data_IF_253247025507
#
_entry.id   IF_253247025507
#
_cell.length_a   1.000
_cell.length_b   1.000
_cell.length_c   1.000
_cell.angle_alpha   90.00
_cell.angle_beta   90.00
_cell.angle_gamma   90.00
#
_symmetry.space_group_name_H-M   'P 1'
#
loop_
_entity.id
_entity.type
_entity.pdbx_description
1 polymer ?
#
# COMPACT_ATOMS: atom_id res chain seq x y z
N UNK A 1 10.53 9.25 3.26
CA UNK A 1 10.59 10.89 3.31
C UNK A 1 12.13 11.14 2.83
N UNK A 2 12.90 10.62 3.62
CA UNK A 2 14.70 10.98 3.78
C UNK A 2 15.18 10.45 2.58
N UNK A 3 14.97 9.46 2.54
CA UNK A 3 16.13 8.68 1.42
C UNK A 3 15.56 9.24 0.01
N UNK A 4 14.32 9.28 -0.18
CA UNK A 4 13.61 9.93 -1.11
C UNK A 4 14.06 11.66 -1.98
N UNK A 5 14.03 12.24 -0.95
CA UNK A 5 14.56 13.33 -0.83
C UNK A 5 15.80 13.59 -1.08
N UNK A 6 16.87 12.81 -0.30
CA UNK A 6 18.18 12.92 -1.02
C UNK A 6 18.44 12.11 -2.34
N UNK A 7 17.57 11.38 -2.67
CA UNK A 7 17.87 10.71 -4.14
C UNK A 7 17.36 11.75 -4.90
N UNK A 8 16.01 12.51 -4.98
CA UNK A 8 15.44 13.71 -5.59
C UNK A 8 16.96 14.78 -5.59
N UNK A 9 17.37 14.91 -4.95
CA UNK A 9 18.37 16.16 -4.91
C UNK A 9 19.66 15.65 -5.36
N UNK A 10 19.91 14.55 -5.70
CA UNK A 10 21.24 14.20 -6.49
C UNK A 10 20.81 13.83 -8.22
N UNK A 11 19.32 13.92 -8.36
CA UNK A 11 19.13 13.98 -9.70
C UNK A 11 18.42 12.33 -10.02
N UNK A 12 18.77 11.55 -9.17
CA UNK A 12 18.33 10.02 -9.31
C UNK A 12 16.85 10.20 -9.34
N UNK A 13 15.78 9.68 -10.66
CA UNK A 13 14.72 9.31 -10.36
C UNK A 13 14.02 7.53 -9.45
N UNK A 14 13.75 7.79 -8.24
CA UNK A 14 13.47 6.63 -7.29
C UNK A 14 12.10 6.60 -6.85
N UNK A 15 11.94 5.53 -7.15
CA UNK A 15 10.22 4.65 -6.14
C UNK A 15 10.42 5.30 -4.99
N UNK A 16 8.92 5.94 -4.69
CA UNK A 16 8.65 6.17 -3.54
C UNK A 16 7.84 4.90 -3.19
N UNK A 17 7.23 4.39 -3.82
CA UNK A 17 6.73 2.78 -3.57
C UNK A 17 7.93 2.02 -2.58
N UNK A 18 8.97 1.82 -3.25
CA UNK A 18 9.95 0.91 -2.89
C UNK A 18 10.16 1.49 -1.84
N UNK A 19 10.61 3.18 -1.54
CA UNK A 19 10.82 3.47 -0.22
C UNK A 19 10.19 3.39 0.99
N UNK A 20 8.62 3.23 0.58
CA UNK A 20 7.61 3.10 1.74
C UNK A 20 7.98 1.52 2.18
N UNK A 21 8.27 0.61 1.54
CA UNK A 21 8.31 -0.35 1.34
C UNK A 21 9.57 -1.19 2.15
N UNK A 22 10.54 -0.57 2.16
CA UNK A 22 11.83 -0.41 2.48
C UNK A 22 11.71 -0.10 4.02
N UNK A 23 10.90 0.92 4.05
CA UNK A 23 10.58 1.38 5.63
C UNK A 23 10.13 1.11 6.51
N UNK A 24 8.34 0.45 5.99
CA UNK A 24 8.06 -0.47 6.57
C UNK A 24 8.84 -1.85 7.18
N UNK A 25 9.69 -2.40 6.22
CA UNK A 25 10.58 -3.34 6.54
C UNK A 25 11.16 -3.11 7.87
N UNK A 26 12.45 -2.11 7.59
CA UNK A 26 13.52 -1.49 8.86
C UNK A 26 12.18 -1.77 10.22
N UNK A 27 11.26 -0.81 9.80
CA UNK A 27 9.98 -0.81 11.30
C UNK A 27 9.96 -2.07 11.73
N UNK A 28 9.37 -3.47 10.99
CA UNK A 28 8.95 -4.97 10.97
C UNK A 28 10.08 -5.43 12.33
N UNK A 29 11.57 -5.52 11.50
CA UNK A 29 12.71 -5.82 12.23
C UNK A 29 12.99 -4.78 13.05
N UNK A 30 12.53 -3.62 13.22
CA UNK A 30 12.68 -2.81 14.46
C UNK A 30 11.62 -3.75 16.40
N UNK A 31 10.66 -3.84 15.69
CA UNK A 31 9.36 -3.79 16.28
C UNK A 31 9.14 -5.58 16.30
N UNK A 32 10.17 -6.17 16.05
CA UNK A 32 10.25 -7.62 16.29
C UNK A 32 8.41 -8.32 15.12
N UNK A 33 7.71 -7.39 14.74
CA UNK A 33 7.14 -7.84 13.70
C UNK A 33 6.87 -8.90 12.35
N UNK A 34 6.11 -9.28 12.47
CA UNK A 34 6.43 -10.38 11.19
C UNK A 34 5.81 -9.33 9.81
N UNK A 35 6.73 -9.54 8.60
CA UNK A 35 6.73 -8.87 7.20
C UNK A 35 5.73 -9.97 6.83
N UNK A 36 4.57 -9.43 6.27
CA UNK A 36 3.54 -10.10 5.49
C UNK A 36 4.05 -10.41 4.06
N UNK A 37 5.08 -11.41 4.00
CA UNK A 37 5.09 -12.43 2.90
C UNK A 37 4.66 -12.06 1.71
N UNK A 38 3.33 -12.30 1.98
CA UNK A 38 2.34 -12.41 0.87
C UNK A 38 2.40 -11.33 0.33
N UNK A 39 1.96 -10.06 0.70
CA UNK A 39 1.70 -8.76 0.11
C UNK A 39 2.94 -8.17 0.05
N UNK A 40 4.02 -8.30 0.55
CA UNK A 40 5.72 -8.11 0.12
C UNK A 40 5.90 -8.72 -1.47
N UNK A 41 5.31 -9.97 -1.64
CA UNK A 41 6.05 -10.82 -2.89
C UNK A 41 4.88 -10.09 -4.04
N UNK A 42 3.68 -9.42 -4.21
CA UNK A 42 2.73 -9.07 -4.94
C UNK A 42 3.50 -7.92 -5.14
N UNK A 43 3.88 -6.97 -4.42
CA UNK A 43 4.71 -5.61 -4.01
C UNK A 43 6.17 -5.70 -5.13
N UNK A 44 6.49 -6.69 -5.15
CA UNK A 44 7.92 -6.95 -5.14
C UNK A 44 7.87 -7.41 -6.47
N UNK A 45 6.98 -7.94 -7.19
CA UNK A 45 6.76 -8.48 -8.77
C UNK A 45 5.59 -7.35 -9.67
N UNK A 46 5.27 -6.19 -9.02
CA UNK A 46 4.72 -5.20 -9.77
C UNK A 46 6.40 -4.34 -9.98
N UNK A 47 7.46 -4.48 -9.02
CA UNK A 47 8.71 -3.34 -9.79
C UNK A 47 9.06 -4.15 -10.91
N UNK A 48 9.03 -5.12 -11.18
CA UNK A 48 9.44 -6.17 -12.44
C UNK A 48 8.45 -5.59 -13.67
N UNK A 49 7.04 -6.13 -13.26
CA UNK A 49 6.54 -6.37 -14.15
C UNK A 49 5.74 -4.69 -14.67
N UNK A 50 5.76 -3.66 -14.18
CA UNK A 50 4.95 -2.67 -14.02
C UNK A 50 6.13 -1.94 -15.61
N UNK A 51 7.73 -1.84 -14.69
CA UNK A 51 8.46 -1.11 -16.47
C UNK A 51 8.42 -1.70 -17.59
N UNK A 52 7.79 -3.70 -17.44
CA UNK A 52 7.70 -4.58 -18.72
C UNK A 52 6.41 -4.48 -19.25
N UNK A 53 5.66 -3.89 -18.61
CA UNK A 53 4.44 -3.59 -19.20
C UNK A 53 4.53 -1.84 -20.33
N UNK A 54 4.83 -1.06 -18.73
CA UNK A 54 4.92 0.17 -19.54
C UNK A 54 5.74 0.20 -21.36
N UNK A 55 6.90 -0.59 -21.29
CA UNK A 55 7.41 -0.65 -22.24
C UNK A 55 6.99 -1.21 -23.59
N UNK A 56 6.17 -1.94 -23.44
CA UNK A 56 4.95 -2.96 -24.18
C UNK A 56 3.81 -1.72 -24.34
N UNK A 57 3.45 -1.43 -23.49
CA UNK A 57 1.98 -0.24 -23.95
C UNK A 57 2.95 1.14 -24.88
N UNK A 58 4.03 1.49 -24.22
CA UNK A 58 4.63 2.51 -25.00
C UNK A 58 4.73 2.32 -26.77
N UNK A 59 5.41 0.87 -26.58
CA UNK A 59 5.69 0.39 -28.00
C UNK A 59 4.43 0.67 -28.83
N UNK A 60 3.00 -0.34 -28.23
CA UNK A 60 1.60 -0.52 -29.03
C UNK A 60 1.54 1.48 -29.06
N UNK A 61 1.44 2.09 -28.47
CA UNK A 61 0.77 3.49 -28.75
C UNK A 61 1.51 4.18 -29.99
N UNK A 62 3.15 4.18 -30.03
CA UNK A 62 3.81 4.75 -30.86
C UNK A 62 3.18 4.20 -32.40
N UNK A 63 3.94 2.61 -32.55
CA UNK A 63 3.18 2.12 -33.25
C UNK A 63 1.64 2.57 -33.84
N UNK A 64 1.00 2.87 -33.26
CA UNK A 64 -0.96 3.19 -33.37
C UNK A 64 -0.72 4.82 -33.95
N UNK A 65 -0.26 5.64 -32.89
CA UNK A 65 0.30 7.15 -33.43
C UNK A 65 0.85 6.79 -34.83
N UNK A 66 1.83 5.90 -34.95
CA UNK A 66 2.59 6.98 -36.26
C UNK A 66 1.80 6.01 -37.48
N UNK A 67 1.69 4.89 -37.55
CA UNK A 67 0.24 4.60 -38.04
C UNK A 67 -1.03 5.18 -38.91
N UNK A 68 -1.42 5.80 -37.98
CA UNK A 68 -2.38 7.09 -38.30
C UNK A 68 -1.75 7.93 -38.71
N UNK A 69 -0.66 8.48 -38.34
CA UNK A 69 -0.28 9.76 -39.03
C UNK A 69 0.23 9.48 -40.61
N UNK A 70 0.64 8.34 -40.37
CA UNK A 70 0.97 7.69 -42.15
C UNK A 70 -0.58 7.46 -42.85
N UNK A 71 -1.33 6.91 -42.26
CA UNK A 71 -2.72 6.54 -42.95
C UNK A 71 -3.99 7.44 -43.08
N UNK A 72 -3.47 8.80 -42.35
CA UNK A 72 -4.06 10.00 -42.51
C UNK A 72 -3.70 10.90 -43.24
N UNK A 73 -1.94 10.89 -43.72
CA UNK A 73 -1.28 11.73 -44.45
C UNK A 73 -1.21 13.11 -43.95
N UNK A 74 -0.90 13.11 -42.70
CA UNK A 74 -0.75 14.49 -41.36
C UNK A 74 0.07 15.18 -41.96
N UNK A 75 -0.14 16.76 -42.62
CA UNK A 75 0.82 17.55 -42.73
C UNK A 75 1.48 17.68 -41.28
N UNK A 76 2.96 18.26 -41.94
CA UNK A 76 4.18 18.81 -40.78
C UNK A 76 3.35 19.68 -39.73
N UNK A 77 2.46 20.89 -40.39
CA UNK A 77 2.10 22.10 -39.28
C UNK A 77 1.32 21.38 -38.62
N UNK A 78 -0.42 20.45 -39.13
CA UNK A 78 -0.89 19.96 -38.49
C UNK A 78 -0.62 18.76 -37.60
N UNK A 79 0.61 18.36 -37.17
CA UNK A 79 1.16 17.07 -36.23
C UNK A 79 2.19 17.74 -35.58
N UNK A 80 2.26 18.84 -35.74
CA UNK A 80 3.15 19.96 -34.81
C UNK A 80 2.02 20.68 -33.98
N UNK A 81 0.83 20.95 -33.98
CA UNK A 81 0.08 21.46 -33.30
C UNK A 81 -0.97 20.25 -32.41
N UNK A 82 -0.82 19.38 -33.38
CA UNK A 82 -2.16 18.28 -32.82
C UNK A 82 -0.92 17.40 -31.66
N UNK A 83 0.29 17.43 -31.92
CA UNK A 83 1.53 16.61 -30.81
C UNK A 83 1.68 17.18 -29.62
N UNK A 84 1.32 18.98 -29.56
CA UNK A 84 1.75 19.85 -28.81
C UNK A 84 0.03 19.44 -27.67
N UNK A 85 -1.03 19.32 -28.38
CA UNK A 85 -2.18 19.81 -27.33
C UNK A 85 -2.12 17.80 -27.18
N UNK A 86 -1.86 17.03 -27.33
CA UNK A 86 -1.68 15.98 -27.19
C UNK A 86 -0.78 15.34 -26.13
N UNK A 87 0.52 16.40 -26.35
CA UNK A 87 1.46 16.29 -24.56
C UNK A 87 0.59 16.97 -23.51
N UNK A 88 -0.55 18.33 -24.27
CA UNK A 88 -0.79 18.89 -22.79
C UNK A 88 -2.33 17.52 -21.90
N UNK A 89 -2.85 17.27 -23.37
CA UNK A 89 -3.88 16.09 -22.36
C UNK A 89 -3.44 14.74 -21.73
N UNK A 90 -2.27 14.42 -22.27
CA UNK A 90 -1.69 13.08 -21.93
C UNK A 90 -1.03 13.69 -20.45
N UNK A 91 -0.26 14.70 -20.60
CA UNK A 91 0.38 15.16 -19.13
C UNK A 91 -1.05 15.59 -18.25
N UNK A 92 -1.71 16.07 -18.64
CA UNK A 92 -2.81 16.10 -17.35
C UNK A 92 -3.28 14.77 -17.23
N UNK A 93 -3.59 13.89 -18.03
CA UNK A 93 -3.84 12.28 -17.39
C UNK A 93 -2.63 12.10 -16.77
N UNK A 94 -1.46 12.04 -16.91
CA UNK A 94 -0.35 11.80 -16.77
C UNK A 94 0.17 12.04 -15.24
N UNK A 95 -0.74 13.33 -14.88
CA UNK A 95 0.06 13.80 -13.32
C UNK A 95 -1.74 13.41 -12.78
N UNK A 96 -2.97 13.02 -12.93
CA UNK A 96 -3.96 12.77 -12.54
C UNK A 96 -3.78 11.34 -12.07
N UNK A 97 -3.27 10.08 -12.78
CA UNK A 97 -2.86 8.75 -12.43
C UNK A 97 -1.45 9.06 -11.55
N UNK A 98 -0.53 9.88 -11.71
CA UNK A 98 0.24 10.13 -10.72
C UNK A 98 -0.39 10.30 -9.42
N UNK A 99 -0.68 11.19 -9.31
CA UNK A 99 -1.32 11.44 -7.99
C UNK A 99 -2.54 10.32 -7.49
N UNK A 100 -2.96 9.48 -8.30
CA UNK A 100 -3.91 8.56 -7.91
C UNK A 100 -3.07 7.71 -7.48
N UNK A 101 -1.93 7.03 -8.08
CA UNK A 101 -1.18 5.66 -7.45
C UNK A 101 -0.63 6.49 -6.16
N UNK A 102 0.16 7.32 -6.29
CA UNK A 102 1.26 8.00 -5.01
C UNK A 102 0.28 7.93 -4.06
N UNK A 103 -0.82 8.98 -3.82
CA UNK A 103 -1.31 9.34 -2.86
C UNK A 103 -1.68 8.46 -1.62
N UNK A 104 -1.78 7.52 -2.05
CA UNK A 104 -2.44 6.04 -1.09
C UNK A 104 -0.22 5.59 0.03
N UNK A 105 0.62 5.71 -0.51
CA UNK A 105 1.98 6.02 -0.18
C UNK A 105 2.63 6.57 0.88
N UNK A 106 1.91 8.05 0.61
CA UNK A 106 2.00 8.66 1.51
C UNK A 106 1.31 9.51 2.50
N UNK A 107 -0.18 9.20 2.18
CA UNK A 107 -1.17 9.61 3.14
C UNK A 107 -1.71 8.27 3.83
N UNK A 108 -1.64 6.98 3.29
CA UNK A 108 -2.31 5.92 4.00
C UNK A 108 -1.74 5.28 5.22
N UNK A 109 -0.51 5.92 5.51
CA UNK A 109 -0.01 5.54 7.04
C UNK A 109 -0.19 6.45 8.04
N UNK A 110 -0.61 7.75 7.73
CA UNK A 110 -1.50 8.69 8.43
C UNK A 110 -3.12 8.51 8.56
N UNK A 111 -4.17 7.85 7.78
CA UNK A 111 -5.02 7.50 7.93
C UNK A 111 -5.45 6.96 9.60
N UNK A 112 -4.86 6.27 10.06
CA UNK A 112 -5.05 5.66 11.15
C UNK A 112 -4.76 6.61 12.20
N UNK A 113 -4.25 7.50 12.47
CA UNK A 113 -3.60 8.44 13.53
C UNK A 113 -3.79 9.62 13.07
N UNK A 114 -4.99 9.95 11.92
CA UNK A 114 -5.29 11.25 12.06
C UNK A 114 -6.04 12.03 13.14
N UNK A 115 -5.26 13.73 13.25
CA UNK A 115 -5.44 13.65 14.28
C UNK A 115 -7.41 14.90 13.90
N UNK A 116 -7.49 14.74 12.86
CA UNK A 116 -8.39 15.54 12.15
C UNK A 116 -9.70 15.12 12.82
N UNK A 117 -10.80 16.43 13.42
CA UNK A 117 -12.12 15.50 13.60
C UNK A 117 -12.83 16.06 12.12
N UNK A 118 -13.84 15.69 11.68
CA UNK A 118 -14.90 15.58 10.84
C UNK A 118 -15.32 17.18 10.30
N UNK A 119 -14.76 17.60 9.57
CA UNK A 119 -15.58 19.48 9.25
C UNK A 119 -16.85 19.09 8.69
N UNK A 120 -17.84 20.15 9.21
CA UNK A 120 -19.38 20.08 8.46
C UNK A 120 -19.48 21.70 8.42
N UNK A 121 -19.37 21.84 7.10
CA UNK A 121 -19.44 23.34 6.62
C UNK A 121 -20.69 23.58 6.03
N UNK A 122 -21.57 24.53 7.20
CA UNK A 122 -22.59 25.25 6.63
C UNK A 122 -23.81 23.82 6.59
N UNK A 123 -23.55 22.66 6.73
CA UNK A 123 -24.37 21.50 6.84
C UNK A 123 -24.42 21.30 5.44
N UNK A 124 -24.03 21.75 4.10
CA UNK A 124 -23.54 20.86 3.08
C UNK A 124 -22.57 20.21 2.28
N UNK A 125 -21.16 20.78 2.95
CA UNK A 125 -20.16 20.14 2.94
C UNK A 125 -19.75 19.22 3.79
N UNK A 126 -19.51 17.97 4.14
CA UNK A 126 -19.06 17.32 5.45
C UNK A 126 -17.94 16.27 4.97
N UNK A 127 -16.91 17.06 5.64
CA UNK A 127 -15.17 16.19 4.79
C UNK A 127 -14.62 15.77 6.11
N UNK A 128 -15.05 14.86 5.87
CA UNK A 128 -13.94 13.48 6.82
C UNK A 128 -12.70 13.85 6.86
N UNK A 129 -12.26 13.41 8.18
CA UNK A 129 -11.03 13.15 8.68
C UNK A 129 -9.44 12.72 7.59
N UNK A 130 -10.32 11.51 6.58
CA UNK A 130 -9.41 11.15 5.62
C UNK A 130 -9.82 12.19 4.95
N UNK A 131 -10.71 12.73 3.62
CA UNK A 131 -10.73 13.81 3.34
C UNK A 131 -9.98 15.14 3.08
N UNK A 132 -9.65 15.13 4.31
CA UNK A 132 -8.65 16.15 4.99
C UNK A 132 -7.60 16.26 4.78
N UNK A 133 -6.81 14.79 4.91
CA UNK A 133 -5.27 14.24 4.61
C UNK A 133 -4.89 14.04 3.52
N UNK A 134 -6.10 13.26 2.41
CA UNK A 134 -5.98 13.50 1.38
C UNK A 134 -5.66 14.37 0.49
N UNK A 135 -6.51 15.63 1.26
CA UNK A 135 -6.65 17.14 0.33
C UNK A 135 -4.84 17.50 0.55
N UNK A 136 -4.37 17.51 1.36
CA UNK A 136 -3.31 18.24 2.22
C UNK A 136 -2.82 17.35 1.71
N UNK A 137 -2.19 16.16 1.31
CA UNK A 137 -1.49 15.24 0.71
C UNK A 137 -1.55 15.54 -1.10
N UNK A 138 -2.70 15.93 -1.61
CA UNK A 138 -2.81 16.63 -2.78
C UNK A 138 -1.68 17.70 -2.99
N UNK A 139 -2.02 18.83 -1.95
CA UNK A 139 -1.35 20.31 -1.89
C UNK A 139 0.13 20.03 -1.71
N UNK A 140 0.75 18.84 -0.79
CA UNK A 140 2.15 18.70 -0.15
C UNK A 140 2.63 18.13 -1.52
N UNK A 141 2.01 17.24 -2.31
CA UNK A 141 2.18 16.65 -3.74
C UNK A 141 2.99 17.83 -4.79
N UNK A 142 1.44 18.69 -5.12
CA UNK A 142 1.94 19.91 -6.33
C UNK A 142 2.62 20.31 -5.51
N UNK A 143 2.86 21.05 -3.90
CA UNK A 143 4.19 21.86 -4.03
C UNK A 143 5.64 21.10 -4.10
N UNK A 144 5.89 19.60 -3.93
CA UNK A 144 7.07 19.13 -4.33
C UNK A 144 7.10 19.26 -5.55
N UNK A 145 6.03 18.88 -6.57
CA UNK A 145 6.52 18.92 -7.91
C UNK A 145 7.10 20.53 -8.68
N UNK A 146 6.59 21.50 -7.70
CA UNK A 146 7.13 22.52 -8.17
C UNK A 146 8.39 23.16 -7.92
N UNK A 147 8.69 22.16 -6.73
CA UNK A 147 10.18 22.84 -5.64
C UNK A 147 10.83 21.71 -6.01
N UNK A 148 10.96 20.73 -6.61
CA UNK A 148 12.01 19.83 -6.05
C UNK A 148 12.04 18.66 -7.63
N UNK A 149 11.36 18.48 -8.13
CA UNK A 149 11.37 17.76 -9.33
C UNK A 149 12.31 17.83 -10.29
N UNK A 150 12.82 19.19 -10.68
CA UNK A 150 13.15 19.56 -11.86
C UNK A 150 14.32 18.58 -12.63
N UNK A 151 15.82 18.06 -11.41
CA UNK A 151 16.32 17.14 -12.03
C UNK A 151 16.22 16.02 -11.93
N UNK A 152 15.21 15.34 -11.32
CA UNK A 152 14.65 14.51 -11.86
C UNK A 152 13.67 14.23 -13.65
N UNK A 153 12.73 15.19 -13.42
CA UNK A 153 12.25 15.14 -14.68
C UNK A 153 13.51 15.77 -15.92
N UNK A 154 14.73 16.83 -15.82
CA UNK A 154 15.91 16.64 -16.76
C UNK A 154 15.95 15.35 -17.08
N UNK A 155 16.91 14.38 -15.85
CA UNK A 155 17.07 13.04 -16.00
C UNK A 155 16.83 12.18 -16.83
N UNK A 156 15.18 11.95 -16.58
CA UNK A 156 14.24 11.10 -16.95
C UNK A 156 14.00 12.03 -18.78
N UNK A 157 13.36 13.11 -19.04
CA UNK A 157 13.58 13.52 -19.88
C UNK A 157 14.25 13.71 -21.09
N UNK A 158 15.76 13.40 -20.66
CA UNK A 158 16.58 13.83 -21.76
C UNK A 158 17.86 12.96 -20.88
N UNK A 159 17.94 12.72 -20.03
CA UNK A 159 18.95 11.98 -19.55
C UNK A 159 19.57 10.24 -20.11
N UNK A 160 18.16 9.63 -20.20
CA UNK A 160 18.39 8.34 -21.00
C UNK A 160 18.35 8.10 -22.54
N UNK A 161 17.50 9.05 -23.45
CA UNK A 161 17.06 9.14 -24.78
C UNK A 161 16.60 10.58 -24.98
N UNK A 162 17.30 11.09 -26.17
CA UNK A 162 16.51 11.98 -27.08
C UNK A 162 15.24 12.01 -27.56
N UNK A 163 14.01 11.96 -27.02
CA UNK A 163 12.33 11.81 -27.50
C UNK A 163 12.21 13.01 -28.22
N UNK A 164 11.48 12.44 -29.56
CA UNK A 164 10.85 13.39 -30.34
C UNK A 164 9.59 13.44 -29.71
N UNK A 165 8.58 14.79 -30.09
CA UNK A 165 7.55 14.50 -29.43
C UNK A 165 6.48 13.55 -29.63
N UNK A 166 6.31 12.86 -30.58
CA UNK A 166 5.56 11.41 -30.74
C UNK A 166 5.95 10.82 -29.79
N UNK A 167 7.25 10.60 -29.81
CA UNK A 167 7.95 9.30 -29.21
C UNK A 167 7.48 9.66 -27.55
N UNK A 168 7.38 11.34 -26.86
CA UNK A 168 7.52 11.49 -25.40
C UNK A 168 5.84 11.41 -25.46
N UNK A 169 5.30 11.45 -26.44
CA UNK A 169 3.49 11.11 -26.07
C UNK A 169 3.48 10.43 -25.90
N UNK A 170 4.32 8.66 -26.61
CA UNK A 170 4.03 7.22 -26.09
C UNK A 170 4.21 7.10 -24.97
N UNK A 171 5.28 8.10 -24.32
CA UNK A 171 6.28 7.31 -23.42
C UNK A 171 5.07 7.47 -22.14
N UNK A 172 4.47 8.87 -22.40
CA UNK A 172 3.85 9.93 -21.00
C UNK A 172 2.58 9.13 -21.37
N UNK A 173 1.85 8.46 -22.29
CA UNK A 173 0.60 7.90 -22.61
C UNK A 173 0.51 6.36 -21.79
N UNK A 174 1.67 5.51 -22.17
CA UNK A 174 1.91 4.39 -21.57
C UNK A 174 2.18 4.33 -20.28
N UNK A 175 3.11 5.24 -19.81
CA UNK A 175 3.23 5.77 -18.42
C UNK A 175 1.76 5.87 -17.48
N UNK A 176 0.81 6.96 -17.70
CA UNK A 176 -0.18 7.41 -17.44
C UNK A 176 -1.30 6.02 -17.51
N UNK A 177 -1.05 5.16 -18.76
CA UNK A 177 -2.30 4.00 -18.84
C UNK A 177 -2.26 2.79 -17.68
N UNK A 178 -0.70 2.54 -17.73
CA UNK A 178 -0.01 1.88 -16.65
C UNK A 178 -0.08 2.17 -15.11
N UNK A 179 0.52 3.75 -14.72
CA UNK A 179 -0.59 4.03 -13.67
C UNK A 179 -2.01 4.20 -12.76
N UNK A 180 -2.77 4.22 -14.03
CA UNK A 180 -3.68 4.28 -13.89
C UNK A 180 -4.76 2.60 -13.80
N UNK A 181 -4.11 1.33 -14.42
CA UNK A 181 -4.54 0.55 -14.51
C UNK A 181 -4.74 0.14 -13.03
N UNK A 182 -3.40 0.23 -12.45
CA UNK A 182 -2.82 -0.53 -10.75
C UNK A 182 -3.69 0.13 -9.29
N UNK A 183 -4.32 1.69 -9.90
CA UNK A 183 -4.63 2.78 -9.19
C UNK A 183 -6.46 2.59 -9.31
N UNK A 184 -6.32 2.30 -10.67
CA UNK A 184 -8.27 2.36 -10.75
C UNK A 184 -9.07 1.50 -9.88
N UNK A 185 -9.54 1.96 -8.83
CA UNK A 185 -10.58 0.80 -7.98
C UNK A 185 -11.77 0.60 -8.52
N UNK A 186 -12.17 1.74 -9.77
CA UNK A 186 -13.28 1.27 -10.61
C UNK A 186 -13.25 0.58 -11.93
N UNK A 187 -12.26 0.61 -12.44
CA UNK A 187 -12.02 -0.61 -13.25
C UNK A 187 -11.68 -1.70 -12.61
N UNK A 188 -10.96 -1.65 -11.53
CA UNK A 188 -11.10 -3.33 -10.31
C UNK A 188 -12.01 -3.94 -10.57
N UNK A 189 -13.15 -2.72 -9.85
CA UNK A 189 -14.49 -3.56 -9.79
C UNK A 189 -15.36 -3.44 -10.95
N UNK A 190 -15.24 -2.94 -11.70
CA UNK A 190 -15.96 -3.51 -13.19
C UNK A 190 -14.96 -4.41 -13.72
N UNK A 191 -14.34 -5.01 -13.65
CA UNK A 191 -13.80 -6.07 -14.35
C UNK A 191 -13.93 -7.26 -13.45
N UNK A 192 -13.95 -7.31 -11.89
CA UNK A 192 -14.39 -8.20 -10.80
C UNK A 192 -15.98 -8.45 -11.15
N UNK A 193 -16.74 -7.30 -11.71
CA UNK A 193 -18.36 -7.61 -11.44
C UNK A 193 -18.56 -8.28 -13.15
N UNK A 194 -17.91 -8.23 -14.11
CA UNK A 194 -17.62 -9.29 -14.96
C UNK A 194 -17.15 -10.57 -15.23
N UNK A 195 -16.87 -10.66 -13.86
CA UNK A 195 -15.62 -12.06 -13.90
C UNK A 195 -14.70 -11.99 -14.68
N UNK A 196 -13.91 -11.41 -15.15
CA UNK A 196 -12.89 -10.86 -16.25
C UNK A 196 -11.69 -10.39 -14.83
N UNK A 197 -10.18 -10.82 -15.45
CA UNK A 197 -9.54 -10.82 -14.63
C UNK A 197 -8.94 -9.18 -13.82
N UNK A 198 -9.11 -9.42 -12.84
CA UNK A 198 -8.28 -7.90 -12.52
C UNK A 198 -7.13 -7.73 -12.17
N UNK A 199 -6.52 -6.24 -12.34
CA UNK A 199 -5.53 -5.72 -12.35
C UNK A 199 -5.39 -5.49 -10.58
N UNK A 200 -3.91 -6.30 -9.71
CA UNK A 200 -4.79 -5.53 -8.34
C UNK A 200 -3.66 -4.86 -8.09
N UNK A 201 -4.90 -3.85 -6.70
CA UNK A 201 -4.83 -2.69 -6.54
C UNK A 201 -3.78 -2.42 -5.82
N UNK A 202 -2.34 -2.62 -6.26
CA UNK A 202 -1.18 -2.17 -5.73
C UNK A 202 0.00 -0.73 -6.21
N UNK A 203 0.54 -0.59 -4.95
CA UNK A 203 1.33 0.99 -5.11
C UNK A 203 2.60 0.78 -6.66
N UNK A 204 2.10 1.05 -7.78
CA UNK A 204 3.65 0.77 -8.75
C UNK A 204 4.44 1.89 -8.72
N UNK A 205 5.65 1.58 -9.06
CA UNK A 205 6.73 2.57 -9.20
C UNK A 205 6.26 3.85 -10.58
N UNK A 206 6.20 5.06 -10.12
CA UNK A 206 6.12 5.75 -11.44
C UNK A 206 7.06 6.01 -12.44
N UNK A 207 8.78 5.96 -11.39
CA UNK A 207 9.76 6.03 -12.18
C UNK A 207 10.43 5.42 -12.77
N UNK A 208 9.66 3.48 -12.70
CA UNK A 208 10.37 2.73 -13.37
C UNK A 208 9.18 2.49 -14.45
N UNK A 209 8.04 2.96 -14.45
CA UNK A 209 6.95 2.98 -15.16
C UNK A 209 7.40 4.06 -16.69
N UNK A 210 7.98 4.71 -16.16
CA UNK A 210 8.23 6.28 -17.35
C UNK A 210 9.63 5.81 -17.54
N UNK A 211 10.28 5.37 -17.06
CA UNK A 211 11.48 4.29 -17.56
C UNK A 211 11.56 3.04 -18.47
N UNK A 212 10.53 2.08 -17.78
CA UNK A 212 9.76 1.31 -18.94
C UNK A 212 9.38 1.49 -20.38
N UNK A 213 8.57 2.41 -20.55
CA UNK A 213 8.24 3.38 -21.52
C UNK A 213 9.17 3.81 -22.59
N UNK A 214 10.29 4.32 -22.10
CA UNK A 214 11.53 5.11 -22.44
C UNK A 214 12.13 4.23 -22.88
N UNK A 215 12.31 2.87 -22.67
CA UNK A 215 13.04 2.03 -23.15
C UNK A 215 12.54 1.11 -24.08
N UNK A 216 10.77 0.87 -24.38
CA UNK A 216 10.12 0.47 -25.54
C UNK A 216 10.04 1.46 -26.55
N UNK A 217 10.38 2.60 -26.61
CA UNK A 217 10.61 3.44 -27.83
C UNK A 217 12.17 3.52 -28.11
N UNK A 218 13.24 2.88 -27.20
CA UNK A 218 14.25 2.46 -27.67
C UNK A 218 14.79 1.62 -28.63
N UNK A 219 13.51 0.34 -28.31
CA UNK A 219 13.54 -1.00 -28.91
C UNK A 219 13.04 -0.90 -30.00
N UNK A 220 11.86 0.08 -30.69
CA UNK A 220 11.96 0.64 -31.60
C UNK A 220 13.07 1.13 -32.53
N UNK A 221 13.83 2.36 -32.03
CA UNK A 221 14.76 2.16 -32.72
C UNK A 221 16.14 2.17 -32.72
N UNK A 222 16.02 0.65 -32.34
CA UNK A 222 17.29 -0.44 -32.03
C UNK A 222 18.09 0.32 -31.21
N UNK A 223 17.97 1.12 -30.55
CA UNK A 223 18.57 1.25 -28.89
C UNK A 223 19.87 2.46 -29.45
N UNK A 224 20.17 3.37 -30.89
CA UNK A 224 21.06 3.67 -31.09
C UNK A 224 21.31 5.05 -30.07
N UNK A 225 20.26 5.80 -29.33
CA UNK A 225 20.74 6.88 -28.84
C UNK A 225 20.12 6.98 -27.36
N UNK A 226 20.45 5.35 -27.28
CA UNK A 226 20.26 4.81 -25.79
C UNK A 226 21.72 5.45 -24.60
N UNK A 227 21.56 6.16 -23.34
CA UNK A 227 22.06 6.01 -22.74
C UNK A 227 22.16 5.25 -21.25
N UNK A 228 22.78 3.90 -21.70
CA UNK A 228 22.60 2.74 -20.82
C UNK A 228 23.40 3.04 -19.09
N UNK A 229 24.47 3.84 -19.71
CA UNK A 229 25.41 4.33 -18.34
C UNK A 229 24.20 4.99 -17.44
N UNK A 230 23.63 5.82 -17.82
CA UNK A 230 22.33 6.69 -16.83
C UNK A 230 21.36 5.42 -16.38
N UNK A 231 20.75 4.35 -17.53
CA UNK A 231 19.95 3.44 -17.42
C UNK A 231 20.38 2.58 -16.31
N UNK A 232 21.52 1.91 -15.87
CA UNK A 232 22.13 1.22 -15.15
C UNK A 232 22.27 1.88 -14.09
N UNK A 233 22.69 3.31 -13.61
CA UNK A 233 22.87 4.23 -12.66
C UNK A 233 21.11 4.20 -11.60
N UNK A 234 20.41 4.46 -12.75
CA UNK A 234 18.71 4.59 -12.72
C UNK A 234 18.48 3.14 -11.73
N UNK A 235 19.09 1.84 -12.58
CA UNK A 235 18.51 0.61 -11.85
C UNK A 235 19.09 0.08 -10.78
N UNK A 236 19.83 0.50 -10.65
CA UNK A 236 21.69 0.87 -8.95
C UNK A 236 20.34 1.61 -8.02
N UNK A 237 19.97 2.44 -8.46
CA UNK A 237 19.24 3.62 -7.32
C UNK A 237 17.27 2.89 -7.13
N UNK A 238 17.08 2.03 -7.60
CA UNK A 238 16.09 1.06 -7.57
C UNK A 238 16.05 0.20 -6.33
N UNK A 239 17.60 -0.61 -6.57
CA UNK A 239 18.06 -1.46 -5.11
C UNK A 239 18.42 -0.61 -4.10
N UNK A 240 18.80 0.54 -4.79
CA UNK A 240 19.03 1.03 -2.76
C UNK A 240 18.39 1.70 -2.42
N UNK A 241 17.63 2.08 -2.88
CA UNK A 241 16.02 3.23 -2.09
C UNK A 241 15.49 1.96 -1.43
N UNK A 242 14.90 0.87 -1.43
CA UNK A 242 14.43 0.42 -0.24
C UNK A 242 15.22 -0.19 1.33
N UNK A 243 16.73 -0.23 0.44
CA UNK A 243 17.59 -0.65 2.01
C UNK A 243 17.81 0.40 2.73
N UNK A 244 18.18 1.63 1.95
CA UNK A 244 18.37 3.10 2.99
C UNK A 244 16.97 3.80 3.45
N UNK A 245 16.03 3.18 2.94
CA UNK A 245 14.72 3.83 3.56
C UNK A 245 14.27 2.76 4.45
N UNK A 246 14.78 1.68 4.53
CA UNK A 246 14.74 0.72 5.47
C UNK A 246 15.61 1.19 6.67
N UNK A 247 17.13 1.29 6.47
CA UNK A 247 18.18 1.44 7.42
C UNK A 247 17.99 2.66 8.49
N UNK A 248 17.22 3.84 7.21
CA UNK A 248 16.66 5.16 8.04
C UNK A 248 15.52 5.09 9.00
N UNK A 249 14.74 4.02 8.44
CA UNK A 249 13.55 3.40 9.65
C UNK A 249 13.90 3.13 11.08
N UNK A 250 14.94 2.04 10.54
CA UNK A 250 15.37 1.55 11.90
C UNK A 250 16.01 2.48 12.84
N UNK A 251 17.32 3.04 12.12
CA UNK A 251 17.89 4.14 13.06
C UNK A 251 17.55 4.87 13.82
N UNK A 252 16.18 5.10 12.67
CA UNK A 252 15.41 6.63 13.18
C UNK A 252 14.46 6.27 15.06
N UNK A 253 13.88 4.99 14.45
CA UNK A 253 13.33 4.28 15.90
C UNK A 253 14.27 4.01 16.69
N UNK A 254 15.05 3.79 16.37
CA UNK A 254 15.88 3.31 17.64
C UNK A 254 16.61 4.53 18.34
N UNK A 255 16.60 5.39 17.95
CA UNK A 255 17.12 7.03 18.06
C UNK A 255 15.86 7.47 19.04
N UNK A 256 14.66 7.49 18.89
CA UNK A 256 13.47 7.95 19.12
C UNK A 256 13.48 6.76 20.60
N UNK A 257 13.07 5.50 20.36
CA UNK A 257 12.83 4.77 21.63
C UNK A 257 13.93 4.92 22.86
N UNK A 258 15.96 4.82 22.49
CA UNK A 258 16.63 4.33 23.19
C UNK A 258 16.98 5.92 23.89
N UNK A 259 16.69 7.24 22.86
CA UNK A 259 17.76 8.73 23.54
C UNK A 259 16.47 9.17 24.03
N UNK A 260 15.10 9.07 23.25
CA UNK A 260 14.21 10.20 23.66
C UNK A 260 13.16 9.51 24.65
N UNK A 261 13.17 8.03 24.97
CA UNK A 261 12.60 7.34 25.82
C UNK A 261 11.09 7.44 25.13
N UNK A 262 10.88 7.78 23.94
CA UNK A 262 9.35 7.67 23.27
C UNK A 262 9.10 6.24 23.07
N UNK A 263 7.99 5.80 23.19
CA UNK A 263 6.96 4.60 23.27
C UNK A 263 7.20 4.63 21.92
N UNK A 264 7.68 3.80 20.66
CA UNK A 264 8.18 3.78 18.98
C UNK A 264 6.52 2.82 18.76
N UNK A 265 6.62 1.37 19.00
CA UNK A 265 5.73 0.78 19.16
C UNK A 265 5.15 -0.14 20.28
N UNK A 266 4.02 -0.64 20.33
CA UNK A 266 3.42 -1.61 21.16
C UNK A 266 3.86 -3.19 21.43
N UNK A 267 4.74 -4.00 22.27
CA UNK A 267 5.02 -5.33 22.13
C UNK A 267 3.41 -5.92 22.34
N UNK A 268 3.26 -6.75 21.19
CA UNK A 268 2.03 -7.70 20.69
C UNK A 268 3.20 -8.96 21.43
N UNK A 269 2.83 -9.76 22.49
CA UNK A 269 3.05 -10.68 22.97
C UNK A 269 2.28 -11.84 22.38
N UNK A 270 2.62 -13.29 22.28
CA UNK A 270 2.27 -14.31 21.92
C UNK A 270 1.64 -15.56 22.68
N UNK A 271 1.04 -16.22 23.21
CA UNK A 271 0.75 -17.20 24.17
C UNK A 271 -0.29 -17.90 23.68
N UNK A 272 -0.09 -19.22 23.75
CA UNK A 272 -1.41 -20.27 23.83
C UNK A 272 -1.79 -20.44 24.85
N UNK A 273 -3.10 -19.81 24.84
CA UNK A 273 -4.33 -19.47 25.79
C UNK A 273 -5.06 -20.84 25.95
N UNK A 274 -5.84 -21.24 26.64
CA UNK A 274 -6.72 -22.13 26.31
C UNK A 274 -7.62 -21.55 25.54
N UNK A 275 -8.65 -20.59 25.18
CA UNK A 275 -9.17 -20.22 24.43
C UNK A 275 -8.51 -20.54 22.79
N UNK A 276 -7.05 -19.95 22.84
CA UNK A 276 -6.60 -20.08 21.61
C UNK A 276 -6.38 -21.54 21.25
N UNK A 277 -6.07 -22.41 22.33
CA UNK A 277 -5.80 -24.24 21.90
C UNK A 277 -7.26 -24.46 21.36
N UNK A 278 -8.22 -24.03 21.81
CA UNK A 278 -9.34 -24.77 21.68
C UNK A 278 -10.40 -23.99 20.47
N UNK A 279 -9.25 -22.82 19.81
CA UNK A 279 -9.91 -22.35 18.34
C UNK A 279 -8.89 -23.27 17.63
N UNK A 280 -7.23 -23.75 17.84
CA UNK A 280 -6.45 -24.54 17.67
C UNK A 280 -7.63 -25.55 16.71
N UNK A 281 -8.14 -26.25 18.25
CA UNK A 281 -8.39 -27.78 18.14
C UNK A 281 -9.42 -27.98 17.17
N UNK A 282 -10.41 -27.16 17.25
CA UNK A 282 -11.43 -27.38 16.22
C UNK A 282 -11.29 -27.69 14.38
N UNK A 283 -9.83 -26.93 14.05
CA UNK A 283 -9.41 -27.27 12.58
C UNK A 283 -8.69 -28.44 12.67
N UNK A 284 -9.11 -29.36 12.89
CA UNK A 284 -7.65 -31.09 12.96
C UNK A 284 -6.25 -30.81 12.75
N UNK A 285 -6.00 -29.79 13.12
CA UNK A 285 -4.45 -29.18 13.39
C UNK A 285 -3.90 -30.23 13.93
N UNK A 286 -2.56 -30.57 13.75
CA UNK A 286 -1.74 -31.24 14.81
C UNK A 286 -1.53 -31.14 16.10
N UNK A 287 -2.41 -30.98 16.97
CA UNK A 287 -2.14 -30.37 18.19
C UNK A 287 -1.52 -30.98 18.96
N UNK A 288 -0.89 -32.00 19.37
CA UNK A 288 -0.06 -33.05 19.61
C UNK A 288 1.58 -32.19 19.89
N UNK A 289 2.18 -31.52 19.13
CA UNK A 289 3.09 -31.06 18.66
C UNK A 289 3.14 -29.71 19.03
N UNK A 290 1.98 -28.69 19.39
CA UNK A 290 1.95 -27.42 20.26
C UNK A 290 1.95 -27.98 22.26
N UNK A 291 1.73 -29.09 21.98
CA UNK A 291 2.01 -29.56 24.03
C UNK A 291 2.63 -28.44 24.25
N UNK A 292 4.15 -28.84 23.91
CA UNK A 292 5.65 -27.56 24.55
C UNK A 292 5.56 -26.33 24.55
N UNK A 293 4.57 -26.09 23.75
CA UNK A 293 4.28 -24.28 24.09
C UNK A 293 3.55 -23.78 24.98
N UNK A 294 2.51 -24.74 25.14
CA UNK A 294 1.13 -23.99 26.03
C UNK A 294 1.94 -23.01 27.32
N UNK A 295 1.04 -22.16 27.55
CA UNK A 295 1.86 -21.88 28.67
C UNK A 295 3.02 -20.44 28.63
N UNK A 296 3.73 -21.00 27.20
CA UNK A 296 5.15 -20.22 27.14
C UNK A 296 4.65 -18.49 26.66
N UNK A 297 5.18 -17.77 26.94
CA UNK A 297 5.10 -16.18 26.68
C UNK A 297 6.24 -16.17 25.76
N UNK A 298 6.04 -15.83 24.58
CA UNK A 298 7.09 -14.72 23.58
C UNK A 298 6.69 -13.71 23.15
N UNK A 299 7.86 -12.91 23.57
CA UNK A 299 7.50 -11.48 23.67
C UNK A 299 7.15 -10.42 22.14
N UNK A 300 7.71 -11.53 21.20
CA UNK A 300 7.20 -10.45 19.89
C UNK A 300 6.74 -11.98 18.70
N UNK A 301 6.56 -11.84 17.36
CA UNK A 301 5.98 -12.75 16.98
C UNK A 301 7.41 -13.13 15.67
N UNK A 302 8.38 -12.65 15.88
CA UNK A 302 9.35 -13.71 15.69
C UNK A 302 9.81 -14.75 16.04
N UNK A 303 9.78 -14.35 17.60
CA UNK A 303 10.33 -15.55 18.73
C UNK A 303 9.19 -16.56 18.25
N UNK A 304 7.56 -16.29 18.50
CA UNK A 304 6.40 -17.28 18.11
C UNK A 304 6.81 -17.98 17.08
N UNK A 305 6.91 -17.57 15.88
CA UNK A 305 7.42 -18.59 14.49
C UNK A 305 8.80 -18.95 14.32
N UNK A 306 9.39 -18.52 15.30
CA UNK A 306 10.59 -19.22 15.04
C UNK A 306 10.40 -21.15 16.13
N UNK A 307 9.32 -20.96 17.16
CA UNK A 307 9.30 -21.55 17.67
C UNK A 307 8.24 -22.78 17.06
N UNK A 308 7.20 -22.29 16.06
CA UNK A 308 6.79 -22.92 15.61
C UNK A 308 7.33 -23.33 13.99
N UNK A 309 8.32 -22.54 14.05
CA UNK A 309 8.89 -23.78 12.50
C UNK A 309 9.17 -24.78 12.77
N UNK A 310 9.85 -24.86 14.40
CA UNK A 310 10.51 -26.46 14.26
C UNK A 310 9.47 -27.90 14.37
N UNK A 311 8.20 -27.32 14.57
CA UNK A 311 6.77 -28.06 14.26
C UNK A 311 6.71 -28.81 12.79
N UNK A 312 7.55 -28.77 12.07
CA UNK A 312 6.71 -28.89 10.49
C UNK A 312 5.63 -28.63 9.88
N UNK A 313 5.04 -27.48 10.14
CA UNK A 313 4.04 -27.01 10.15
C UNK A 313 4.08 -26.45 8.66
N UNK A 314 2.71 -26.34 7.67
CA UNK A 314 2.90 -25.43 6.65
C UNK A 314 2.40 -24.09 6.56
N UNK A 315 2.44 -23.31 5.57
CA UNK A 315 2.51 -21.86 5.58
C UNK A 315 0.95 -21.70 6.60
N UNK A 316 0.29 -21.87 6.31
CA UNK A 316 -1.62 -21.68 6.46
C UNK A 316 -1.77 -21.77 7.77
N UNK A 317 -1.54 -23.27 8.71
CA UNK A 317 -0.88 -23.74 9.70
C UNK A 317 -0.67 -22.54 11.01
N UNK A 318 0.91 -22.41 10.51
CA UNK A 318 1.58 -21.69 11.14
C UNK A 318 0.45 -19.78 11.56
N UNK A 319 0.55 -19.49 9.66
CA UNK A 319 -0.52 -18.29 10.20
C UNK A 319 -1.59 -18.47 11.17
N UNK A 320 -2.44 -19.51 11.00
CA UNK A 320 -3.84 -19.65 11.97
C UNK A 320 -3.31 -20.01 13.28
N UNK A 321 -2.18 -20.11 13.53
CA UNK A 321 -1.58 -20.53 15.27
C UNK A 321 -1.22 -19.13 16.16
N UNK A 322 -0.23 -18.32 14.68
CA UNK A 322 -0.05 -16.87 15.20
C UNK A 322 -1.03 -16.04 15.75
N UNK A 323 -2.43 -15.97 14.94
CA UNK A 323 -3.82 -15.03 14.64
C UNK A 323 -4.07 -15.49 15.77
N UNK A 324 -4.27 -17.13 15.95
CA UNK A 324 -5.30 -17.36 17.46
C UNK A 324 -3.94 -17.14 18.40
N UNK A 325 -3.26 -16.76 18.76
CA UNK A 325 -2.28 -17.34 20.19
C UNK A 325 -1.84 -15.53 19.95
N UNK A 326 -2.05 -14.43 19.16
CA UNK A 326 -1.44 -12.91 19.62
C UNK A 326 -2.48 -12.59 20.17
N UNK A 327 -1.91 -12.24 21.36
CA UNK A 327 -2.43 -11.26 22.63
C UNK A 327 -2.38 -9.71 22.25
N UNK A 328 -3.70 -9.05 22.30
CA UNK A 328 -4.17 -8.07 21.62
C UNK A 328 -5.06 -7.60 22.53
N UNK A 329 -5.02 -6.72 23.64
CA UNK A 329 -6.23 -6.90 24.91
C UNK A 329 -7.13 -6.03 24.17
N UNK A 330 -8.46 -5.79 23.77
CA UNK A 330 -9.33 -5.09 23.27
C UNK A 330 -10.23 -4.82 24.60
N UNK A 331 -10.49 -3.51 24.92
CA UNK A 331 -11.56 -3.08 25.83
C UNK A 331 -12.62 -2.50 25.26
N UNK A 332 -13.81 -2.89 25.08
CA UNK A 332 -15.04 -2.33 25.00
C UNK A 332 -15.38 -1.18 25.79
N UNK A 333 -14.64 0.42 25.86
CA UNK A 333 -15.69 1.27 26.41
C UNK A 333 -16.60 1.88 25.58
N UNK A 334 -17.55 2.72 26.80
CA UNK A 334 -18.20 3.48 26.20
C UNK A 334 -17.99 4.79 25.36
N UNK A 335 -16.92 4.98 25.41
CA UNK A 335 -16.20 6.27 25.08
C UNK A 335 -15.68 5.61 23.28
N UNK A 336 -15.01 4.49 23.31
CA UNK A 336 -14.77 3.80 22.37
C UNK A 336 -16.33 3.63 21.53
N UNK A 337 -17.17 3.54 21.54
CA UNK A 337 -18.28 2.87 21.15
C UNK A 337 -18.58 4.65 20.41
N UNK A 338 -18.53 5.93 21.03
CA UNK A 338 -19.16 6.70 21.07
C UNK A 338 -18.68 7.76 19.83
N UNK A 339 -16.96 6.87 19.41
CA UNK A 339 -16.44 7.72 18.31
C UNK A 339 -16.69 6.30 16.68
N UNK A 340 -17.97 5.42 17.26
CA UNK A 340 -18.60 4.71 16.34
C UNK A 340 -19.81 5.47 15.53
N UNK A 341 -20.29 6.60 15.82
CA UNK A 341 -21.53 6.61 15.54
C UNK A 341 -21.30 7.62 14.55
N UNK A 342 -20.55 7.81 13.67
CA UNK A 342 -20.56 7.78 11.89
C UNK A 342 -21.08 6.98 11.43
N UNK A 343 -21.57 7.58 10.04
CA UNK A 343 -22.87 6.84 9.38
C UNK A 343 -22.14 5.02 8.63
N UNK A 344 -21.03 5.49 8.40
CA UNK A 344 -19.89 4.53 8.23
C UNK A 344 -20.65 2.87 8.57
N UNK A 345 -20.95 2.64 10.13
CA UNK A 345 -21.79 1.85 10.65
C UNK A 345 -23.08 1.44 10.70
N UNK A 346 -23.65 0.87 10.50
CA UNK A 346 -25.60 0.44 10.58
C UNK A 346 -25.75 0.52 11.56
N UNK A 347 -27.09 0.68 11.95
CA UNK A 347 -27.93 0.60 13.25
C UNK A 347 -27.59 -0.49 13.61
N UNK A 348 -28.03 -1.32 12.93
CA UNK A 348 -27.42 -3.13 13.65
C UNK A 348 -26.28 -3.56 14.09
N UNK A 349 -25.02 -2.99 13.40
CA UNK A 349 -24.27 -2.66 13.88
C UNK A 349 -23.19 -2.03 15.38
N UNK A 350 -24.04 -1.25 15.11
CA UNK A 350 -23.91 -0.23 16.21
C UNK A 350 -24.82 -0.88 17.42
N UNK A 351 -25.67 -1.08 17.72
CA UNK A 351 -26.54 -2.06 18.53
C UNK A 351 -25.75 -3.04 18.62
N UNK A 352 -24.91 -4.36 18.22
CA UNK A 352 -24.02 -5.28 18.08
C UNK A 352 -22.79 -4.25 19.54
N UNK A 353 -22.25 -3.44 18.74
CA UNK A 353 -21.11 -3.21 19.83
C UNK A 353 -21.31 -2.52 21.13
N UNK A 354 -22.68 -2.06 21.34
CA UNK A 354 -22.98 -1.98 22.05
C UNK A 354 -23.58 -2.61 23.55
N UNK A 355 -23.90 -4.59 22.96
CA UNK A 355 -24.28 -5.48 23.43
C UNK A 355 -22.68 -5.56 24.24
N UNK A 356 -21.71 -5.31 23.60
CA UNK A 356 -20.57 -5.72 24.43
C UNK A 356 -19.66 -4.86 25.12
N UNK A 357 -20.49 -3.44 25.89
CA UNK A 357 -20.25 -2.51 26.66
C UNK A 357 -19.43 -3.46 27.73
N UNK A 358 -18.16 -2.99 28.18
CA UNK A 358 -17.18 -3.20 29.56
C UNK A 358 -16.54 -5.01 29.07
N UNK A 359 -17.13 -5.81 27.73
CA UNK A 359 -16.52 -6.84 27.44
C UNK A 359 -15.12 -6.46 27.17
N UNK A 360 -13.82 -7.73 28.08
CA UNK A 360 -12.61 -7.24 27.82
C UNK A 360 -12.38 -8.78 27.18
N UNK A 361 -11.57 -8.38 25.43
CA UNK A 361 -11.36 -9.43 24.35
C UNK A 361 -9.77 -9.94 24.60
N UNK A 362 -9.13 -10.55 24.59
CA UNK A 362 -7.96 -11.32 24.97
C UNK A 362 -6.85 -11.12 23.53
N UNK A 363 -8.02 -11.45 22.55
CA UNK A 363 -7.58 -11.99 21.36
C UNK A 363 -8.40 -10.82 20.31
N UNK A 364 -8.00 -10.32 19.26
CA UNK A 364 -8.62 -9.52 18.05
C UNK A 364 -9.97 -10.46 17.49
N UNK A 365 -9.63 -11.78 17.56
CA UNK A 365 -10.19 -12.60 16.57
C UNK A 365 -11.91 -13.22 17.66
N UNK A 366 -11.73 -13.13 18.51
CA UNK A 366 -12.48 -13.31 19.69
C UNK A 366 -13.16 -12.38 19.14
N UNK A 367 -13.59 -10.77 19.79
CA UNK A 367 -14.04 -10.01 19.30
C UNK A 367 -15.17 -10.12 17.69
N UNK A 368 -14.09 -10.38 16.51
CA UNK A 368 -15.02 -10.20 15.52
C UNK A 368 -15.95 -11.85 15.25
N UNK A 369 -15.42 -12.84 16.01
CA UNK A 369 -16.51 -14.25 15.90
C UNK A 369 -17.91 -13.85 17.06
N UNK A 370 -17.84 -13.23 17.91
CA UNK A 370 -18.47 -12.82 19.23
C UNK A 370 -19.17 -11.39 18.26
N UNK A 371 -19.05 -10.61 17.48
CA UNK A 371 -19.76 -9.50 16.62
C UNK A 371 -20.54 -10.68 15.61
N UNK A 372 -19.66 -11.45 15.04
CA UNK A 372 -20.55 -12.54 13.85
C UNK A 372 -21.47 -13.23 14.70
N UNK A 373 -21.45 -13.34 15.67
CA UNK A 373 -22.74 -14.41 16.80
C UNK A 373 -23.91 -13.32 16.69
N UNK A 374 -23.77 -11.93 17.14
CA UNK A 374 -24.93 -11.28 17.36
C UNK A 374 -25.58 -10.38 16.03
N UNK A 375 -25.03 -10.67 15.15
CA UNK A 375 -25.42 -10.29 14.30
C UNK A 375 -24.98 -10.53 12.67
N UNK A 376 -26.33 -11.15 11.85
CA UNK A 376 -25.39 -11.70 10.63
C UNK A 376 -24.48 -10.50 9.37
N UNK A 377 -24.54 -9.09 10.00
CA UNK A 377 -24.02 -7.74 9.49
C UNK A 377 -22.21 -7.89 9.52
N UNK A 378 -21.95 -8.86 10.54
CA UNK A 378 -20.92 -8.98 11.05
C UNK A 378 -20.58 -10.48 10.58
N UNK A 379 -20.92 -10.77 9.38
CA UNK A 379 -20.31 -12.33 9.30
C UNK A 379 -19.75 -11.80 7.53
N UNK A 380 -18.66 -12.78 7.28
CA UNK A 380 -18.50 -12.61 6.30
C UNK A 380 -19.39 -13.50 5.04
N UNK A 381 -19.63 -13.15 4.11
CA UNK A 381 -20.15 -13.78 2.94
C UNK A 381 -19.60 -14.13 2.07
N UNK A 382 -20.16 -15.29 1.21
CA UNK A 382 -19.31 -15.98 0.78
C UNK A 382 -19.59 -15.33 -1.12
N UNK A 383 -18.37 -14.97 -2.05
CA UNK A 383 -18.38 -14.13 -3.23
C UNK A 383 -18.79 -12.66 -3.13
N UNK A 384 -18.64 -12.21 -1.71
CA UNK A 384 -19.22 -10.78 -1.76
C UNK A 384 -17.84 -10.23 -1.28
N UNK A 385 -17.16 -9.41 -2.03
CA UNK A 385 -15.70 -9.03 -1.97
C UNK A 385 -15.91 -7.78 -1.08
N UNK A 386 -16.82 -6.57 -1.65
CA UNK A 386 -16.54 -5.69 -1.23
C UNK A 386 -16.92 -5.51 0.06
N UNK A 387 -18.76 -6.10 0.26
CA UNK A 387 -18.58 -6.05 1.79
C UNK A 387 -17.70 -6.96 2.72
N UNK A 388 -17.13 -7.92 2.33
CA UNK A 388 -16.02 -8.42 3.07
C UNK A 388 -14.75 -7.53 3.16
N UNK A 389 -14.49 -6.52 2.48
CA UNK A 389 -13.40 -5.87 2.41
C UNK A 389 -13.82 -4.67 3.54
N UNK A 390 -15.19 -3.89 3.76
CA UNK A 390 -15.71 -3.22 4.23
C UNK A 390 -16.15 -3.43 5.45
N UNK A 391 -16.23 -5.14 5.83
CA UNK A 391 -16.05 -5.64 6.79
C UNK A 391 -14.89 -5.82 8.19
N UNK A 392 -13.60 -6.45 7.07
CA UNK A 392 -12.50 -6.23 7.37
C UNK A 392 -11.77 -5.02 7.46
N UNK A 393 -12.41 -3.83 6.89
CA UNK A 393 -11.81 -2.30 7.41
C UNK A 393 -12.14 -2.02 8.64
N UNK A 394 -13.63 -2.20 9.03
CA UNK A 394 -14.83 -2.04 10.31
C UNK A 394 -13.91 -2.83 11.50
N UNK A 395 -13.39 -3.99 10.98
CA UNK A 395 -12.76 -4.69 12.23
C UNK A 395 -12.06 -4.06 12.64
N UNK A 396 -10.95 -3.82 11.60
CA UNK A 396 -9.41 -3.22 11.80
C UNK A 396 -9.57 -1.63 12.32
N UNK A 397 -10.42 -0.76 12.44
CA UNK A 397 -10.86 0.12 12.88
C UNK A 397 -10.94 -0.25 15.11
N UNK A 398 -12.45 -1.40 14.22
CA UNK A 398 -12.76 -1.11 16.34
C UNK A 398 -11.44 -2.17 16.95
N UNK A 399 -9.96 -2.72 16.32
CA UNK A 399 -9.32 -3.25 16.76
C UNK A 399 -8.36 -1.94 17.26
N UNK A 400 -8.12 -1.02 16.72
CA UNK A 400 -7.51 -0.03 16.78
C UNK A 400 -8.31 0.78 18.08
N UNK A 401 -9.61 0.96 17.73
CA UNK A 401 -10.14 1.74 18.83
C UNK A 401 -10.71 1.32 20.31
N UNK A 402 -10.53 -0.13 19.93
CA UNK A 402 -10.59 -0.65 21.75
C UNK A 402 -9.11 -1.24 21.98
N UNK A 403 -8.28 -0.93 21.50
CA UNK A 403 -6.98 -1.35 22.48
C UNK A 403 -6.79 -1.02 23.68
N UNK A 404 -6.63 -1.62 24.45
CA UNK A 404 -6.10 -1.07 25.48
C UNK A 404 -4.55 -1.57 25.58
N UNK A 405 -3.93 -0.01 26.90
CA UNK A 405 -2.67 0.07 27.18
C UNK A 405 -2.73 -1.09 28.54
N UNK A 406 -3.99 -1.38 29.16
CA UNK A 406 -3.93 -2.06 30.80
C UNK A 406 -2.81 -3.42 30.15
N UNK A 407 -1.85 -3.63 30.80
CA UNK A 407 -0.70 -5.48 30.55
C UNK A 407 -1.70 -5.90 31.80
N UNK A 408 -2.56 -7.12 31.30
CA UNK A 408 -3.05 -7.95 32.20
C UNK A 408 -2.05 -9.09 32.05
N UNK A 409 -1.47 -9.23 33.52
CA UNK A 409 -0.93 -10.19 33.91
C UNK A 409 -1.38 -11.73 33.75
N UNK A 410 -0.51 -12.41 32.75
CA UNK A 410 -0.94 -14.12 32.61
C UNK A 410 -0.81 -14.91 33.60
#
# INVERSE_FOLDING_TARGET
AMSVYFMTRIGYPVSTSQAIVGAIIGWNIFSGSITDTGSLTKIALTWVVCPVLAAIVSLLVYKIVVFCITYFNVRMFRLDYLTRYGLLLVGAFGSYSLGANNIANVMGVFVPVSPFADISVFGILNLSSAQQLFFLGGLAIAVGVFTYSQKVMETVGSGIMKLSPIAAFAVVSAHSIVLFLFASQSLESFLSSHGLPTIPLVPVSSSQAIVGAVIGIALIKKGGQTRWRTLGGITSGWVATPVIAGLISFISLFFLQNVFQQQTYYPVPYVLTSSAHDRIEKTNLPIDKLGKLKGNKFSNAIQFAKALSNLGLSHKERQFIMESSEIDTLKVTKEAISKTNSDWFTPEQKESLRKLESVIFLHKWQLAETLARLSSQWKFIENDRKHNQDLQNKLSYLYSLFRSEEKIQF
#
